data_IF_207539610546
#
_entry.id   IF_207539610546
#
_cell.length_a   1.000
_cell.length_b   1.000
_cell.length_c   1.000
_cell.angle_alpha   90.00
_cell.angle_beta   90.00
_cell.angle_gamma   90.00
#
_symmetry.space_group_name_H-M   'P 1'
#
loop_
_entity.id
_entity.type
_entity.pdbx_description
1 polymer ?
#
# COMPACT_ATOMS: atom_id res chain seq x y z
N UNK A 1 12.75 10.13 42.83
CA UNK A 1 12.67 8.85 42.73
C UNK A 1 11.38 8.42 41.51
N UNK A 2 12.13 8.52 40.56
CA UNK A 2 11.30 8.57 38.93
C UNK A 2 10.59 7.63 38.67
N UNK A 3 9.41 7.28 38.82
CA UNK A 3 8.18 6.47 37.77
C UNK A 3 8.42 7.01 36.30
N UNK A 4 8.90 6.02 36.01
CA UNK A 4 9.17 6.64 34.58
C UNK A 4 7.73 6.20 33.68
N UNK A 5 7.02 7.14 33.37
CA UNK A 5 5.82 6.59 33.05
C UNK A 5 6.38 6.09 31.21
N UNK A 6 5.99 4.97 31.41
CA UNK A 6 5.80 3.99 30.31
C UNK A 6 4.86 5.20 28.44
N UNK A 7 5.32 6.26 28.13
CA UNK A 7 4.88 6.32 26.85
C UNK A 7 4.13 5.60 25.92
N UNK A 8 3.33 4.76 26.22
CA UNK A 8 2.62 3.85 24.61
C UNK A 8 2.40 5.27 24.45
N UNK A 9 3.25 5.91 23.43
CA UNK A 9 2.49 6.84 22.02
C UNK A 9 1.44 6.12 21.79
N UNK A 10 0.51 7.10 21.86
CA UNK A 10 -0.99 6.92 21.43
C UNK A 10 -1.06 5.88 19.79
N UNK A 11 -1.82 5.13 20.02
CA UNK A 11 -1.61 4.26 18.75
C UNK A 11 -2.80 5.15 17.43
N UNK A 12 -2.08 5.66 16.61
CA UNK A 12 -3.07 6.30 15.66
C UNK A 12 -3.82 6.16 15.00
N UNK A 13 -5.08 6.28 15.84
CA UNK A 13 -6.29 5.25 15.51
C UNK A 13 -6.66 5.80 14.29
N UNK A 14 -6.32 7.22 14.05
CA UNK A 14 -7.02 7.91 12.63
C UNK A 14 -6.25 6.95 11.23
N UNK A 15 -4.93 6.90 11.47
CA UNK A 15 -4.37 5.95 10.39
C UNK A 15 -4.73 4.33 10.73
N UNK A 16 -5.17 3.98 11.34
CA UNK A 16 -5.14 2.30 11.55
C UNK A 16 -6.79 2.25 10.67
N UNK A 17 -8.16 3.34 11.21
CA UNK A 17 -9.32 3.31 10.56
C UNK A 17 -9.25 3.76 9.49
N UNK A 18 -8.51 4.67 9.31
CA UNK A 18 -8.30 5.05 7.33
C UNK A 18 -7.74 3.59 6.51
N UNK A 19 -6.61 2.29 7.06
CA UNK A 19 -6.26 1.47 6.63
C UNK A 19 -7.16 0.77 6.41
N UNK A 20 -8.20 0.60 7.90
CA UNK A 20 -9.71 -0.54 7.50
C UNK A 20 -10.30 -0.20 6.81
N UNK A 21 -10.74 1.09 6.78
CA UNK A 21 -11.68 1.42 5.19
C UNK A 21 -11.38 1.45 4.14
N UNK A 22 -9.47 2.13 4.08
CA UNK A 22 -9.40 1.35 2.71
C UNK A 22 -9.36 0.07 2.21
N UNK A 23 -9.34 -0.95 2.92
CA UNK A 23 -9.54 -2.45 2.90
C UNK A 23 -10.91 -2.69 2.88
N UNK A 24 -11.43 -2.24 3.38
CA UNK A 24 -13.15 -2.39 3.27
C UNK A 24 -13.65 -1.98 2.25
N UNK A 25 -13.31 -1.06 1.46
CA UNK A 25 -14.05 -0.52 0.43
C UNK A 25 -12.98 -1.47 -1.12
N UNK A 26 -11.88 -1.65 -0.91
CA UNK A 26 -10.63 -2.45 -1.84
C UNK A 26 -11.04 -3.70 -1.86
N UNK A 27 -11.03 -4.50 -0.95
CA UNK A 27 -11.33 -5.96 -1.19
C UNK A 27 -11.90 -6.86 -1.36
N UNK A 28 -12.72 -6.30 -1.86
CA UNK A 28 -14.17 -6.73 -2.72
C UNK A 28 -14.22 -6.44 -3.89
N UNK A 29 -13.37 -5.72 -4.54
CA UNK A 29 -12.78 -5.73 -5.96
C UNK A 29 -11.07 -6.60 -6.09
N UNK A 30 -10.24 -6.26 -5.27
CA UNK A 30 -9.66 -6.43 -5.02
C UNK A 30 -8.55 -7.83 -5.13
N UNK A 31 -9.77 -8.64 -4.62
CA UNK A 31 -9.66 -10.47 -4.41
C UNK A 31 -9.51 -10.93 -5.89
N UNK A 32 -10.78 -10.86 -6.98
CA UNK A 32 -10.62 -11.11 -8.04
C UNK A 32 -10.37 -10.02 -8.97
N UNK A 33 -10.23 -8.83 -9.17
CA UNK A 33 -9.69 -8.19 -10.18
C UNK A 33 -8.52 -7.73 -10.12
N UNK A 34 -7.49 -7.82 -9.34
CA UNK A 34 -5.82 -7.78 -9.01
C UNK A 34 -5.74 -6.07 -9.83
N UNK A 35 -5.11 -5.88 -10.65
CA UNK A 35 -4.55 -4.44 -11.19
C UNK A 35 -5.58 -4.24 -11.93
N UNK A 36 -6.57 -4.38 -11.98
CA UNK A 36 -7.75 -3.75 -12.68
C UNK A 36 -8.78 -3.25 -11.56
N UNK A 37 -8.78 -3.81 -10.23
CA UNK A 37 -9.07 -3.27 -9.28
C UNK A 37 -8.32 -1.96 -8.72
N UNK A 38 -6.28 -1.55 -8.64
CA UNK A 38 -6.41 -0.76 -8.47
C UNK A 38 -6.41 0.40 -9.53
N UNK A 39 -6.47 -0.02 -11.13
CA UNK A 39 -6.64 1.19 -11.85
C UNK A 39 -8.47 1.62 -11.32
N UNK A 40 -9.18 0.79 -11.14
CA UNK A 40 -10.71 1.22 -10.69
C UNK A 40 -10.34 2.34 -9.69
N UNK A 41 -9.71 1.71 -8.28
CA UNK A 41 -9.96 2.56 -6.93
C UNK A 41 -9.29 3.66 -7.32
N UNK A 42 -7.90 3.92 -7.93
CA UNK A 42 -7.14 5.35 -7.68
C UNK A 42 -7.89 6.26 -9.20
N UNK A 43 -8.67 5.85 -9.94
CA UNK A 43 -9.85 6.63 -10.71
C UNK A 43 -10.71 7.00 -10.02
N UNK A 44 -11.74 5.91 -9.27
CA UNK A 44 -12.66 6.40 -8.43
C UNK A 44 -13.02 6.68 -7.13
N UNK A 45 -11.45 6.89 -6.53
CA UNK A 45 -11.08 7.28 -5.10
C UNK A 45 -9.68 8.23 -4.97
N UNK A 46 -9.31 8.91 -6.06
CA UNK A 46 -7.78 9.32 -6.20
C UNK A 46 -8.06 10.22 -4.82
N UNK A 47 -8.74 10.96 -4.17
CA UNK A 47 -8.84 11.61 -2.68
C UNK A 47 -8.03 10.75 -1.95
N UNK A 48 -7.87 9.20 -1.52
CA UNK A 48 -7.29 8.71 -0.78
C UNK A 48 -5.61 8.70 -1.02
N UNK A 49 -5.06 8.88 -2.02
CA UNK A 49 -4.00 8.83 -2.26
C UNK A 49 -3.04 10.08 -2.10
N UNK A 50 -1.69 10.11 -1.15
CA UNK A 50 -1.06 11.33 -1.88
C UNK A 50 -0.71 11.72 -3.49
N UNK A 51 -0.67 12.60 -3.77
CA UNK A 51 -0.66 13.15 -4.97
C UNK A 51 0.52 11.97 -5.78
N UNK A 52 1.62 12.44 -4.68
CA UNK A 52 3.21 11.54 -5.98
C UNK A 52 2.82 9.92 -5.55
N UNK A 53 2.40 9.50 -5.13
CA UNK A 53 1.91 7.48 -4.87
C UNK A 53 0.77 7.88 -6.06
N UNK A 54 -0.26 8.81 -6.38
CA UNK A 54 -1.80 9.14 -7.43
C UNK A 54 -0.77 8.78 -8.60
N UNK A 55 0.08 10.06 -9.06
CA UNK A 55 0.51 10.37 -10.54
C UNK A 55 1.87 9.03 -10.85
N UNK A 56 2.36 8.33 -9.69
CA UNK A 56 3.30 7.31 -9.89
C UNK A 56 2.23 5.68 -10.52
N UNK A 57 1.14 5.59 -9.43
CA UNK A 57 0.49 4.36 -10.53
C UNK A 57 -0.33 4.99 -11.48
N UNK A 58 -1.27 6.81 -11.64
CA UNK A 58 -1.41 6.49 -12.92
C UNK A 58 -0.29 6.20 -14.14
N UNK A 59 0.39 6.81 -13.43
CA UNK A 59 1.70 6.34 -15.03
C UNK A 59 2.07 4.93 -15.48
N UNK A 60 2.15 4.37 -14.03
CA UNK A 60 2.09 2.64 -14.01
C UNK A 60 1.07 2.02 -15.15
N UNK A 61 -0.35 2.37 -14.70
CA UNK A 61 -0.96 1.71 -15.08
C UNK A 61 -1.39 2.61 -16.85
N UNK A 62 -0.91 3.64 -17.34
CA UNK A 62 -1.07 3.68 -18.29
C UNK A 62 0.13 3.51 -19.21
N UNK A 63 1.54 2.72 -18.67
CA UNK A 63 2.53 2.06 -19.21
C UNK A 63 1.90 1.01 -19.60
N UNK A 64 1.34 0.10 -18.46
CA UNK A 64 0.70 -1.16 -18.48
C UNK A 64 -0.03 -1.42 -19.19
N UNK A 65 -1.16 -0.71 -19.87
CA UNK A 65 -1.80 -0.51 -21.10
C UNK A 65 -1.59 0.05 -22.45
N UNK A 66 -0.36 0.23 -22.65
CA UNK A 66 0.24 0.16 -23.47
C UNK A 66 1.28 -0.51 -24.40
N UNK A 67 1.63 -1.63 -23.33
CA UNK A 67 2.93 -2.50 -23.51
C UNK A 67 1.72 -3.54 -23.96
N UNK A 68 1.87 -3.58 -25.41
CA UNK A 68 0.99 -4.77 -25.91
C UNK A 68 1.89 -6.43 -25.95
N UNK A 69 2.61 -6.86 -25.67
CA UNK A 69 3.18 -7.84 -25.05
C UNK A 69 4.43 -7.79 -24.13
N UNK A 70 5.12 -6.65 -24.00
CA UNK A 70 6.07 -6.30 -22.75
C UNK A 70 5.70 -6.43 -21.40
N UNK A 71 6.18 -6.92 -20.38
CA UNK A 71 5.80 -6.82 -19.09
C UNK A 71 6.82 -4.92 -19.04
N UNK A 72 5.59 -4.39 -19.10
CA UNK A 72 6.05 -2.44 -18.47
C UNK A 72 5.01 -2.37 -17.58
N UNK A 73 5.55 -2.23 -16.36
CA UNK A 73 4.86 -1.73 -14.90
C UNK A 73 4.37 -3.09 -13.85
N UNK A 74 3.88 -2.67 -13.36
CA UNK A 74 3.85 -3.87 -12.17
C UNK A 74 2.37 -4.87 -12.39
N UNK A 75 3.55 -5.77 -11.90
CA UNK A 75 2.88 -7.42 -12.14
C UNK A 75 2.14 -7.61 -11.18
N UNK A 76 1.84 -7.47 -10.14
CA UNK A 76 1.00 -7.88 -9.00
C UNK A 76 0.32 -6.69 -8.60
N UNK A 77 -1.18 -7.11 -7.16
CA UNK A 77 -1.48 -5.82 -6.80
C UNK A 77 -0.83 -5.77 -5.23
N UNK A 78 -0.10 -4.14 -5.46
CA UNK A 78 0.56 -4.02 -4.80
C UNK A 78 -0.16 -3.35 -3.26
N UNK A 79 -1.14 -3.37 -3.18
CA UNK A 79 -1.87 -3.14 -2.28
C UNK A 79 -2.09 -4.66 -1.08
N UNK A 80 -1.97 -6.10 -1.77
CA UNK A 80 -1.93 -7.52 -1.47
C UNK A 80 -0.56 -7.93 -1.31
N UNK A 81 0.38 -7.31 -2.33
CA UNK A 81 1.60 -7.91 -2.49
C UNK A 81 1.50 -9.25 -3.02
N UNK A 82 0.21 -9.61 -4.09
CA UNK A 82 0.22 -10.73 -4.41
C UNK A 82 -0.45 -10.72 -6.01
N UNK A 83 -0.57 -11.73 -6.61
CA UNK A 83 -1.04 -12.56 -8.07
C UNK A 83 -2.43 -13.48 -7.87
N UNK A 84 -2.15 -13.92 -6.61
CA UNK A 84 -3.29 -14.51 -6.26
C UNK A 84 -3.49 -14.32 -4.65
N UNK A 85 -4.41 -13.57 -4.60
CA UNK A 85 -5.15 -12.82 -2.65
C UNK A 85 -5.44 -13.60 -2.55
N UNK A 86 -4.86 -13.95 -0.92
CA UNK A 86 -5.61 -14.43 0.18
C UNK A 86 -6.79 -13.65 0.73
N UNK A 87 -7.76 -14.95 1.45
CA UNK A 87 -9.15 -14.62 1.89
C UNK A 87 -9.69 -13.58 2.85
N UNK A 88 -8.87 -12.71 3.39
CA UNK A 88 -8.72 -12.17 3.90
C UNK A 88 -7.61 -10.65 4.55
N UNK A 89 -7.79 -9.77 5.01
CA UNK A 89 -5.94 -9.19 5.43
C UNK A 89 -6.75 -8.73 6.13
N UNK A 90 -5.81 -8.61 7.57
CA UNK A 90 -6.14 -8.36 8.82
C UNK A 90 -5.14 -7.15 9.44
N UNK A 91 -5.89 -5.58 9.20
CA UNK A 91 -4.93 -4.41 9.93
C UNK A 91 -4.86 -4.44 11.28
N UNK A 92 -3.30 -4.71 12.14
CA UNK A 92 -2.72 -4.69 13.20
C UNK A 92 -2.76 -4.05 14.21
N UNK A 93 -1.26 -3.01 13.43
CA UNK A 93 -0.60 -1.85 14.40
C UNK A 93 -0.14 -0.95 13.99
N UNK A 94 -0.45 0.49 14.40
CA UNK A 94 -0.01 1.96 13.90
C UNK A 94 0.69 2.08 14.37
N UNK A 95 2.67 2.23 13.81
CA UNK A 95 3.97 3.00 14.41
C UNK A 95 3.84 4.08 13.71
N UNK A 96 3.91 5.16 14.93
CA UNK A 96 4.74 6.51 14.29
C UNK A 96 6.01 6.43 14.00
N UNK A 97 6.12 6.94 12.45
CA UNK A 97 7.84 6.97 12.14
C UNK A 97 7.80 8.43 11.59
N UNK A 98 8.30 9.49 12.77
CA UNK A 98 8.65 10.93 12.45
C UNK A 98 6.88 11.11 11.50
N UNK A 99 6.80 12.01 11.08
CA UNK A 99 5.63 12.23 10.37
C UNK A 99 4.55 11.34 9.24
N UNK A 100 4.87 10.35 9.76
CA UNK A 100 4.18 9.03 8.83
C UNK A 100 3.68 8.12 10.17
N UNK A 101 2.53 7.49 9.97
CA UNK A 101 2.13 6.30 10.53
C UNK A 101 2.30 5.16 9.61
N UNK A 102 3.18 3.94 10.05
CA UNK A 102 3.15 3.03 9.25
C UNK A 102 2.30 1.62 10.21
N UNK A 103 1.18 1.42 8.71
CA UNK A 103 0.02 0.32 9.49
C UNK A 103 0.44 -0.98 8.79
N UNK A 104 0.36 -1.74 9.49
CA UNK A 104 0.80 -3.28 9.37
C UNK A 104 -0.53 -3.82 9.04
N UNK A 105 -0.57 -4.91 7.74
CA UNK A 105 -1.73 -5.77 7.53
C UNK A 105 -1.14 -7.33 7.09
N UNK A 106 -1.97 -8.12 8.02
CA UNK A 106 -1.52 -9.35 7.57
C UNK A 106 -2.12 -10.15 6.60
N UNK A 107 -1.52 -10.73 5.49
CA UNK A 107 -2.77 -11.68 4.55
C UNK A 107 -2.90 -13.05 5.23
N UNK A 108 -4.14 -13.43 5.43
CA UNK A 108 -4.27 -14.90 6.06
C UNK A 108 -4.92 -15.61 4.94
N UNK A 109 -4.61 -17.03 4.64
CA UNK A 109 -4.76 -17.21 3.57
C UNK A 109 -4.96 -19.11 4.21
N UNK A 110 -6.13 -19.36 3.84
CA UNK A 110 -6.55 -20.64 4.56
C UNK A 110 -6.81 -20.48 6.15
N UNK A 111 -7.12 -19.45 6.32
CA UNK A 111 -7.18 -19.69 8.11
C UNK A 111 -5.73 -19.11 8.86
N UNK A 112 -5.37 -19.56 8.19
CA UNK A 112 -3.80 -18.81 8.28
C UNK A 112 -3.32 -17.56 8.48
N UNK A 113 -3.05 -17.13 9.72
CA UNK A 113 -2.19 -15.74 9.36
C UNK A 113 -1.00 -15.45 8.94
N UNK A 114 -0.51 -14.49 8.12
CA UNK A 114 0.99 -14.49 8.24
C UNK A 114 2.34 -14.35 9.28
N UNK A 115 2.95 -14.53 9.42
CA UNK A 115 4.10 -14.32 10.41
C UNK A 115 4.68 -12.84 10.66
N UNK A 116 5.19 -12.32 9.34
CA UNK A 116 5.30 -10.91 9.48
C UNK A 116 4.08 -10.18 8.12
N UNK A 117 4.13 -9.04 8.43
CA UNK A 117 3.07 -8.31 7.90
C UNK A 117 3.28 -8.62 5.89
N UNK A 118 2.23 -8.87 5.30
CA UNK A 118 2.45 -9.08 3.78
C UNK A 118 2.84 -7.70 3.54
N UNK A 119 2.08 -6.60 3.71
CA UNK A 119 2.16 -4.76 3.53
C UNK A 119 2.37 -4.17 5.04
N UNK A 120 3.09 -3.20 4.43
CA UNK A 120 2.85 -2.12 5.87
C UNK A 120 2.62 -0.88 4.82
N UNK A 121 1.22 -0.08 5.04
CA UNK A 121 0.85 1.01 4.34
C UNK A 121 1.36 2.28 5.23
N UNK A 122 2.03 2.85 4.72
CA UNK A 122 2.61 4.56 5.18
C UNK A 122 1.40 5.52 4.64
N UNK A 123 1.14 5.97 6.03
CA UNK A 123 0.11 6.96 5.98
C UNK A 123 0.83 8.32 6.79
N UNK A 124 0.36 9.00 5.59
CA UNK A 124 0.86 10.87 5.98
C UNK A 124 -0.77 11.40 6.03
N UNK A 125 -0.79 12.51 6.56
CA UNK A 125 -1.84 13.49 7.03
C UNK A 125 -1.30 14.81 5.83
N UNK A 126 -2.37 14.87 5.01
CA UNK A 126 -2.12 16.82 4.61
C UNK A 126 -3.19 17.67 5.41
N UNK A 127 -2.97 17.60 6.58
CA UNK A 127 -3.47 18.28 7.81
C UNK A 127 -5.03 18.62 7.81
N UNK A 128 -5.85 18.01 6.82
CA UNK A 128 -7.26 17.74 6.84
C UNK A 128 -7.45 16.50 7.18
N UNK A 129 -7.00 15.51 5.99
CA UNK A 129 -7.34 13.85 6.12
C UNK A 129 -5.90 12.64 6.29
N UNK A 130 -5.94 11.85 6.51
CA UNK A 130 -4.87 10.48 6.48
C UNK A 130 -4.93 10.12 4.69
N UNK A 131 -3.64 10.25 4.28
CA UNK A 131 -3.40 9.91 2.68
C UNK A 131 -2.49 8.66 2.35
N UNK A 132 -3.01 7.10 1.78
CA UNK A 132 -1.97 6.69 1.16
C UNK A 132 -0.87 7.09 0.63
N UNK A 133 0.65 7.29 1.51
CA UNK A 133 1.65 7.38 0.95
C UNK A 133 2.80 7.11 -0.26
N UNK A 134 2.80 5.56 0.87
CA UNK A 134 3.58 4.31 0.34
C UNK A 134 3.03 3.17 0.72
N UNK A 135 3.48 1.91 -0.10
CA UNK A 135 2.94 0.65 0.47
C UNK A 135 4.54 -0.37 0.90
N UNK A 136 5.02 -0.45 1.80
CA UNK A 136 6.70 -1.10 2.11
C UNK A 136 6.21 -2.62 2.11
N UNK A 137 7.10 -3.57 1.03
CA UNK A 137 6.69 -4.57 1.27
C UNK A 137 8.08 -5.03 2.15
N UNK A 138 7.96 -5.31 3.64
CA UNK A 138 8.81 -6.20 4.63
C UNK A 138 9.67 -7.24 3.98
N UNK A 139 8.91 -8.46 3.56
CA UNK A 139 9.31 -9.74 2.78
C UNK A 139 10.57 -9.49 2.08
N UNK A 140 10.46 -8.34 1.15
CA UNK A 140 10.93 -8.39 0.05
C UNK A 140 12.29 -7.44 -0.16
N UNK A 141 11.96 -6.39 0.94
CA UNK A 141 12.88 -5.47 1.41
C UNK A 141 12.85 -4.31 0.20
N UNK A 142 12.15 -3.85 -0.10
CA UNK A 142 11.72 -2.53 -0.96
C UNK A 142 10.15 -1.87 -1.18
N UNK A 143 9.98 -1.40 -1.68
CA UNK A 143 8.63 -0.56 -1.17
C UNK A 143 8.04 0.27 -3.03
N UNK A 144 6.79 0.01 -2.74
CA UNK A 144 6.05 0.14 -4.14
C UNK A 144 6.66 1.84 -4.82
N UNK A 145 6.81 2.73 -3.78
CA UNK A 145 7.18 3.96 -5.22
C UNK A 145 8.77 3.57 -5.50
N UNK A 146 9.91 2.26 -4.92
CA UNK A 146 10.43 2.48 -5.63
C UNK A 146 10.32 1.29 -6.93
N UNK A 147 9.31 0.69 -6.70
CA UNK A 147 9.19 -0.25 -7.75
C UNK A 147 8.83 0.68 -9.60
N UNK A 148 7.31 1.50 -8.74
CA UNK A 148 6.56 2.62 -9.46
C UNK A 148 8.08 3.19 -10.69
N UNK A 149 9.05 3.39 -9.80
CA UNK A 149 9.72 4.60 -10.67
C UNK A 149 11.71 3.52 -11.00
N UNK A 150 11.09 2.19 -11.30
CA UNK A 150 12.16 1.10 -11.70
C UNK A 150 12.29 1.42 -13.44
N UNK A 151 10.97 1.36 -13.57
CA UNK A 151 11.49 1.46 -15.15
C UNK A 151 11.24 3.13 -16.40
N UNK A 152 12.14 3.39 -15.19
CA UNK A 152 12.00 4.94 -15.97
C UNK A 152 13.21 5.58 -15.76
N UNK A 153 14.63 4.85 -15.81
CA UNK A 153 15.50 5.37 -16.14
C UNK A 153 15.51 5.03 -17.65
N UNK A 154 15.90 6.32 -18.48
CA UNK A 154 16.00 6.39 -19.84
C UNK A 154 16.88 5.19 -20.26
N UNK A 155 16.55 4.65 -21.04
CA UNK A 155 17.48 3.79 -22.02
C UNK A 155 19.17 4.10 -22.03
N UNK A 156 19.65 3.96 -20.95
CA UNK A 156 21.05 4.54 -20.70
C UNK A 156 21.90 2.95 -20.78
N UNK A 157 21.73 2.23 -22.10
CA UNK A 157 22.95 0.87 -22.34
C UNK A 157 24.20 2.06 -23.41
N UNK A 158 25.37 1.86 -22.98
CA UNK A 158 26.09 2.28 -23.60
C UNK A 158 26.89 1.66 -24.82
#
# INVERSE_FOLDING_TARGET
MDTAGVDTAAVDSSAIDFVREFYAAYLPRGVEGGLDAVDGLITERPELFAPSLLLALQQDAASRRAAHDEIGGLDFDPFLDSQDPCERYEVVKGTRVGAVVHVDVHAVCQGQRSVAPTVTLVVAHDGRRPLLANVLYPTHGTDLGRLLHRDRAPDGRP
#
